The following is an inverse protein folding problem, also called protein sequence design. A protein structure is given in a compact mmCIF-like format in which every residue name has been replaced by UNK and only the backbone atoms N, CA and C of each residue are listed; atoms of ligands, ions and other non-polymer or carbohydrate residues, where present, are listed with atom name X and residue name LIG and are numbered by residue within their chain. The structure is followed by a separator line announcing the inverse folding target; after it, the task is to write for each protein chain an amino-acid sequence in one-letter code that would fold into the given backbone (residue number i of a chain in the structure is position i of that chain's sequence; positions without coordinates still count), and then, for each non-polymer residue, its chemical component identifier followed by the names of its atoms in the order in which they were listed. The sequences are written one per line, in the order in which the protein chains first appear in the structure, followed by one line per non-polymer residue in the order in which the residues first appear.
data_IF_143997861987
#
_entry.id   IF_143997861987
#
_cell.length_a   1.000
_cell.length_b   1.000
_cell.length_c   1.000
_cell.angle_alpha   90.00
_cell.angle_beta   90.00
_cell.angle_gamma   90.00
#
_symmetry.space_group_name_H-M   'P 1'
#
loop_
_entity.id
_entity.type
_entity.pdbx_description
1 polymer ?
#
# COMPACT_ATOMS: atom_id res chain seq x y z
N UNK A 1 -20.38 -1.35 -19.56
CA UNK A 1 -20.40 -1.25 -18.05
C UNK A 1 -20.41 -2.68 -18.18
N UNK A 2 -19.06 -3.13 -18.42
CA UNK A 2 -18.80 -4.68 -18.59
C UNK A 2 -17.96 -5.22 -17.59
N UNK A 3 -18.64 -6.16 -16.20
CA UNK A 3 -17.97 -6.34 -15.10
C UNK A 3 -17.11 -7.34 -15.98
N UNK A 4 -15.76 -7.28 -16.17
CA UNK A 4 -14.60 -8.34 -16.15
C UNK A 4 -14.56 -9.27 -14.45
N UNK A 5 -14.80 -10.21 -14.64
CA UNK A 5 -14.52 -11.49 -14.08
C UNK A 5 -13.48 -11.71 -13.85
N UNK A 6 -12.84 -11.39 -13.19
CA UNK A 6 -11.23 -11.13 -12.75
C UNK A 6 -11.04 -12.63 -12.77
N UNK A 7 -10.46 -13.19 -13.79
CA UNK A 7 -10.02 -14.44 -13.36
C UNK A 7 -9.20 -15.33 -12.46
N UNK A 8 -9.40 -16.64 -11.79
CA UNK A 8 -8.80 -16.94 -10.50
C UNK A 8 -6.75 -16.71 -11.07
N UNK A 9 -6.55 -16.99 -11.79
CA UNK A 9 -4.95 -16.94 -12.65
C UNK A 9 -4.81 -15.71 -13.11
N UNK A 10 -5.52 -14.35 -13.26
CA UNK A 10 -5.17 -13.00 -13.28
C UNK A 10 -4.44 -12.28 -12.09
N UNK A 11 -3.20 -11.98 -12.19
CA UNK A 11 -2.00 -11.35 -11.65
C UNK A 11 -2.57 -10.25 -10.88
N UNK A 12 -2.63 -10.17 -9.61
CA UNK A 12 -3.87 -8.98 -9.10
C UNK A 12 -3.04 -7.58 -9.22
N UNK A 13 -3.97 -6.89 -9.19
CA UNK A 13 -3.30 -5.25 -9.62
C UNK A 13 -4.11 -4.55 -8.75
N UNK A 14 -3.19 -3.85 -8.23
CA UNK A 14 -4.21 -2.90 -7.37
C UNK A 14 -5.23 -1.84 -8.22
N UNK A 15 -6.37 -1.76 -7.02
CA UNK A 15 -7.66 -1.61 -7.84
C UNK A 15 -7.69 0.40 -6.96
N UNK A 16 -8.39 0.74 -7.55
CA UNK A 16 -8.40 2.41 -7.07
C UNK A 16 -7.45 3.51 -7.63
N UNK A 17 -7.48 4.35 -7.03
CA UNK A 17 -6.43 5.28 -7.10
C UNK A 17 -5.04 5.14 -6.91
N UNK A 18 -3.99 5.52 -7.79
CA UNK A 18 -2.67 5.51 -7.34
C UNK A 18 -2.30 7.00 -6.31
N UNK A 19 -2.07 6.44 -5.21
CA UNK A 19 -1.93 7.15 -3.97
C UNK A 19 0.14 7.44 -3.71
N UNK A 20 0.67 6.37 -3.15
CA UNK A 20 1.88 5.54 -3.56
C UNK A 20 2.53 5.58 -4.46
N UNK A 21 4.17 5.70 -5.11
CA UNK A 21 4.55 5.04 -5.89
C UNK A 21 6.31 5.35 -5.24
N UNK A 22 6.94 3.97 -5.32
CA UNK A 22 8.47 4.36 -4.88
C UNK A 22 9.25 3.52 -5.60
N UNK A 23 10.15 3.38 -5.64
CA UNK A 23 11.17 2.38 -5.59
C UNK A 23 12.13 2.47 -4.34
N UNK A 24 12.14 0.97 -3.79
CA UNK A 24 13.03 0.61 -2.92
C UNK A 24 14.40 -0.07 -3.37
N UNK A 25 14.77 0.71 -2.30
CA UNK A 25 16.48 0.30 -2.06
C UNK A 25 17.48 -0.64 -1.87
N UNK A 26 18.54 -0.86 -2.13
CA UNK A 26 19.22 -1.71 -1.03
C UNK A 26 19.15 -1.17 0.19
N UNK A 27 19.47 -0.38 0.53
CA UNK A 27 18.98 0.10 2.11
C UNK A 27 17.03 -0.46 2.44
N UNK A 28 16.59 -0.45 2.00
CA UNK A 28 15.11 -0.93 1.93
C UNK A 28 15.04 -2.27 2.75
N UNK A 29 16.26 -3.27 2.19
CA UNK A 29 16.34 -4.87 2.29
C UNK A 29 17.00 -5.50 3.49
N UNK A 30 16.46 -6.57 4.28
CA UNK A 30 16.92 -7.06 5.64
C UNK A 30 18.54 -7.90 5.01
N UNK A 31 19.02 -8.14 5.42
CA UNK A 31 20.25 -9.27 5.27
C UNK A 31 19.79 -10.67 3.81
N UNK A 32 19.08 -10.71 3.92
CA UNK A 32 18.66 -11.90 3.13
C UNK A 32 18.55 -11.51 1.24
N UNK A 33 18.00 -9.78 1.42
CA UNK A 33 17.93 -9.21 0.42
C UNK A 33 16.18 -8.86 -0.11
N UNK A 34 14.92 -9.10 0.89
CA UNK A 34 13.88 -9.29 0.86
C UNK A 34 13.46 -7.90 1.70
N UNK A 35 12.67 -7.23 1.35
CA UNK A 35 11.54 -5.94 1.78
C UNK A 35 10.95 -6.66 3.27
N UNK A 36 11.80 -5.72 4.48
CA UNK A 36 10.79 -6.19 5.56
C UNK A 36 9.46 -5.69 5.06
N UNK A 37 8.46 -6.47 6.37
CA UNK A 37 7.14 -6.34 6.28
C UNK A 37 7.07 -4.71 7.30
N UNK A 38 7.58 -4.51 8.19
CA UNK A 38 8.12 -3.30 8.77
C UNK A 38 8.20 -2.28 7.77
N UNK A 39 8.93 -2.40 7.20
CA UNK A 39 8.97 -1.24 6.30
C UNK A 39 8.10 -0.86 4.82
N UNK A 40 7.28 -1.81 4.38
CA UNK A 40 6.33 -2.05 3.58
C UNK A 40 5.03 -1.62 4.41
N UNK A 41 5.31 -1.88 5.74
CA UNK A 41 3.59 -1.08 6.08
C UNK A 41 3.69 0.16 6.51
N UNK A 42 5.31 0.77 6.79
CA UNK A 42 5.48 2.60 7.22
C UNK A 42 4.96 2.83 5.78
N UNK A 43 5.61 2.54 4.26
CA UNK A 43 4.63 3.13 3.14
C UNK A 43 3.47 3.04 2.85
N UNK A 44 2.74 1.95 3.07
CA UNK A 44 1.11 1.55 3.24
C UNK A 44 0.47 2.57 4.26
N UNK A 45 1.20 2.98 5.59
CA UNK A 45 0.59 4.65 6.23
C UNK A 45 1.19 5.74 5.87
N UNK A 46 1.82 6.14 5.25
CA UNK A 46 1.90 7.14 4.53
C UNK A 46 1.10 7.46 3.27
N UNK A 47 1.16 6.01 2.43
CA UNK A 47 0.03 6.25 1.47
C UNK A 47 -1.55 6.50 1.92
N UNK A 48 -1.86 5.71 3.15
CA UNK A 48 -2.56 6.03 3.73
C UNK A 48 -3.48 7.21 4.34
N UNK A 49 -2.22 7.99 5.23
CA UNK A 49 -2.36 9.47 5.36
C UNK A 49 -2.62 10.48 4.31
N UNK A 50 -2.04 10.09 3.23
CA UNK A 50 -2.02 11.03 2.03
C UNK A 50 -3.87 10.40 1.47
N UNK A 51 -4.27 9.39 1.09
CA UNK A 51 -5.57 9.55 1.02
C UNK A 51 -6.49 10.25 2.18
N UNK A 52 -6.32 10.13 3.11
CA UNK A 52 -7.08 10.17 3.84
C UNK A 52 -6.84 11.80 4.44
N UNK A 53 -5.84 12.19 4.10
CA UNK A 53 -5.75 14.25 4.08
C UNK A 53 -6.45 14.79 2.97
N UNK A 54 -6.37 13.78 1.49
CA UNK A 54 -7.03 14.70 0.40
C UNK A 54 -8.77 14.33 0.56
N UNK A 55 -9.09 13.21 1.33
CA UNK A 55 -10.60 12.95 1.51
C UNK A 55 -11.25 14.07 2.88
N UNK A 56 -9.95 14.03 3.62
CA UNK A 56 -10.71 15.51 5.32
C UNK A 56 -10.72 16.54 4.87
N UNK A 57 -9.50 16.88 3.69
CA UNK A 57 -9.48 18.17 3.04
C UNK A 57 -8.45 19.18 4.47
N UNK A 58 -7.33 18.21 5.17
CA UNK A 58 -6.76 18.60 6.42
C UNK A 58 -5.78 17.12 7.15
N UNK A 59 -5.39 17.52 7.75
CA UNK A 59 -4.70 16.83 9.07
C UNK A 59 -5.39 15.22 8.92
N UNK A 60 -4.86 14.27 9.50
CA UNK A 60 -5.48 12.96 9.48
C UNK A 60 -4.64 11.97 10.89
N UNK A 61 -4.40 10.96 11.37
CA UNK A 61 -4.29 10.40 11.99
C UNK A 61 -3.97 9.14 12.00
N UNK A 62 -3.55 8.07 11.56
CA UNK A 62 -4.07 6.47 11.67
C UNK A 62 -4.41 5.96 12.84
N UNK A 63 -5.76 5.36 13.36
CA UNK A 63 -5.64 5.23 15.03
C UNK A 63 -5.76 3.32 14.97
N UNK A 64 -5.87 3.00 13.97
CA UNK A 64 -5.71 1.19 13.62
C UNK A 64 -5.04 1.08 12.85
N UNK A 65 -4.47 0.00 12.49
CA UNK A 65 -4.43 -1.17 11.26
C UNK A 65 -4.28 -2.23 11.44
N UNK A 66 -5.79 -3.05 11.03
CA UNK A 66 -6.74 -4.58 11.11
C UNK A 66 -5.62 -5.86 11.43
N UNK A 67 -5.44 -6.01 9.71
CA UNK A 67 -5.04 -7.16 9.51
C UNK A 67 -4.18 -7.11 8.23
N UNK A 68 -2.98 -7.81 7.92
CA UNK A 68 -2.44 -7.86 7.22
C UNK A 68 -1.35 -9.18 6.73
N UNK A 69 -1.58 -9.65 5.44
CA UNK A 69 -0.83 -11.04 4.97
C UNK A 69 -0.05 -10.43 3.92
N UNK A 70 1.03 -11.07 4.20
CA UNK A 70 2.03 -10.81 3.62
C UNK A 70 3.12 -12.39 3.00
#
# INVERSE_FOLDING_TARGET
MTLLETDLDDVPAPQGKLTLKLLASRQDTNLYGDIPGGWLVNQMDQAAELAAGREAGGRTATVAIEAMDF
#
